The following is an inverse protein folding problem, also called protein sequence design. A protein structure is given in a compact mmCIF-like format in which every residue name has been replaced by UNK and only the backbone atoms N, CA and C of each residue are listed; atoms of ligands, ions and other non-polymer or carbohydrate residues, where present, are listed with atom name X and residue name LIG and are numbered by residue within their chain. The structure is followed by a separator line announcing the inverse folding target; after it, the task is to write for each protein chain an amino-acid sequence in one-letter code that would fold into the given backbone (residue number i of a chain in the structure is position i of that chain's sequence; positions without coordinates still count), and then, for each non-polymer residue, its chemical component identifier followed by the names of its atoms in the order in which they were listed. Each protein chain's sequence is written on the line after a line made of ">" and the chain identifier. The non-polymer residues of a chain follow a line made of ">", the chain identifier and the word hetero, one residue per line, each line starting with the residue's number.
data_IF_160695765999
#
_entry.id   IF_160695765999
#
_cell.length_a   1.000
_cell.length_b   1.000
_cell.length_c   1.000
_cell.angle_alpha   90.00
_cell.angle_beta   90.00
_cell.angle_gamma   90.00
#
_symmetry.space_group_name_H-M   'P 1'
#
loop_
_entity.id
_entity.type
_entity.pdbx_description
1 polymer ?
#
# COMPACT_ATOMS: atom_id res chain seq x y z
N UNK A 1 -7.85 -4.23 28.22
CA UNK A 1 -6.89 -4.35 26.56
C UNK A 1 -6.28 -5.79 27.17
N UNK A 2 -6.36 -6.51 26.60
CA UNK A 2 -5.61 -7.80 26.31
C UNK A 2 -4.22 -7.93 25.33
N UNK A 3 -3.46 -8.21 25.74
CA UNK A 3 -2.12 -8.27 24.77
C UNK A 3 -2.24 -10.10 24.19
N UNK A 4 -2.11 -10.04 22.64
CA UNK A 4 -1.64 -10.93 21.95
C UNK A 4 -0.78 -10.43 21.03
N UNK A 5 -0.38 -11.71 20.35
CA UNK A 5 0.33 -11.68 19.08
C UNK A 5 0.19 -12.93 18.50
N UNK A 6 -0.27 -12.42 16.85
CA UNK A 6 -0.51 -13.50 16.02
C UNK A 6 0.30 -14.62 15.79
N UNK A 7 -0.04 -15.86 15.97
CA UNK A 7 0.80 -16.89 16.02
C UNK A 7 2.01 -17.29 15.63
N UNK A 8 2.06 -16.84 14.43
CA UNK A 8 3.38 -17.16 13.67
C UNK A 8 4.59 -15.97 14.13
N UNK A 9 4.07 -14.89 14.21
CA UNK A 9 5.15 -13.75 15.14
C UNK A 9 5.52 -14.12 16.61
N UNK A 10 4.65 -14.54 17.42
CA UNK A 10 4.38 -15.62 18.73
C UNK A 10 5.66 -16.82 18.51
N UNK A 11 4.97 -17.34 17.74
CA UNK A 11 6.25 -18.71 17.68
C UNK A 11 7.55 -18.64 17.02
N UNK A 12 7.79 -17.62 16.09
CA UNK A 12 9.27 -17.25 15.88
C UNK A 12 10.04 -16.55 17.15
N UNK A 13 9.17 -15.89 17.59
CA UNK A 13 9.94 -15.34 19.32
C UNK A 13 9.88 -16.16 20.02
N UNK A 14 9.63 -17.14 19.84
CA UNK A 14 9.39 -18.47 21.48
C UNK A 14 8.52 -17.43 22.67
N UNK A 15 7.44 -16.98 21.96
CA UNK A 15 6.36 -16.11 23.38
C UNK A 15 4.87 -17.35 23.11
N UNK A 16 5.25 -18.22 23.34
CA UNK A 16 3.73 -19.16 22.65
C UNK A 16 2.97 -18.69 23.88
N UNK A 17 3.20 -18.01 25.29
CA UNK A 17 1.87 -18.07 25.83
C UNK A 17 1.27 -16.52 25.47
N UNK A 18 1.62 -15.59 24.86
CA UNK A 18 0.65 -14.63 24.33
C UNK A 18 0.38 -14.81 22.64
N UNK A 19 0.49 -16.01 21.98
CA UNK A 19 0.23 -16.58 20.62
C UNK A 19 -1.56 -16.50 20.86
N UNK A 20 -1.92 -15.84 19.43
CA UNK A 20 -3.13 -15.94 19.30
C UNK A 20 -3.61 -16.10 18.00
N UNK A 21 -5.17 -16.77 17.65
CA UNK A 21 -5.90 -16.69 16.41
C UNK A 21 -6.80 -15.40 16.46
N UNK A 22 -7.07 -14.93 17.11
CA UNK A 22 -7.47 -13.51 16.40
C UNK A 22 -7.47 -12.96 15.39
N UNK A 23 -8.88 -12.30 15.15
CA UNK A 23 -8.54 -11.46 13.92
C UNK A 23 -8.54 -10.51 14.51
N UNK A 24 -6.71 -9.67 14.06
CA UNK A 24 -6.80 -8.40 13.80
C UNK A 24 -7.95 -7.24 14.14
N UNK A 25 -8.68 -6.99 13.47
CA UNK A 25 -9.94 -6.67 13.09
C UNK A 25 -10.58 -6.11 14.87
N UNK A 26 -10.08 -7.49 15.44
CA UNK A 26 -10.57 -7.18 16.99
C UNK A 26 -9.73 -6.32 18.01
N UNK A 27 -9.05 -6.14 17.62
CA UNK A 27 -7.75 -5.62 18.06
C UNK A 27 -8.42 -4.15 18.58
N UNK A 28 -8.24 -3.10 19.65
CA UNK A 28 -8.09 -2.03 19.97
C UNK A 28 -7.16 -0.85 19.26
N UNK A 29 -5.93 -1.62 19.18
CA UNK A 29 -4.58 -1.10 18.63
C UNK A 29 -4.12 -2.32 17.83
N UNK A 30 -3.38 -2.05 16.81
CA UNK A 30 -2.18 -2.82 16.55
C UNK A 30 -0.95 -1.90 16.68
N UNK A 31 -0.17 -2.95 17.16
CA UNK A 31 1.16 -2.34 17.72
C UNK A 31 2.56 -3.37 16.22
N UNK A 32 3.33 -2.37 15.56
CA UNK A 32 3.50 -3.01 14.69
C UNK A 32 5.55 -2.60 15.19
N UNK A 33 6.30 -4.16 15.46
CA UNK A 33 7.53 -3.74 15.56
C UNK A 33 8.06 -4.29 14.02
N UNK A 34 8.79 -3.05 13.75
CA UNK A 34 9.43 -3.02 12.59
C UNK A 34 10.08 -1.80 11.52
N UNK A 35 9.26 -2.44 10.03
CA UNK A 35 9.64 -1.22 9.34
C UNK A 35 8.52 -1.12 8.51
N UNK A 36 8.78 -0.38 7.74
CA UNK A 36 7.45 0.09 6.63
C UNK A 36 7.16 -1.41 5.90
N UNK A 37 7.28 -2.39 5.30
CA UNK A 37 6.67 -3.66 4.80
C UNK A 37 6.35 -4.49 6.34
N UNK A 38 6.57 -4.02 7.32
CA UNK A 38 6.14 -4.62 8.75
C UNK A 38 4.44 -4.31 8.42
N UNK A 39 4.29 -3.01 8.23
CA UNK A 39 2.81 -1.75 8.79
C UNK A 39 2.21 -2.61 7.33
N UNK A 40 2.65 -2.72 5.96
CA UNK A 40 2.46 -3.28 5.11
C UNK A 40 1.34 -4.63 5.21
N UNK A 41 1.97 -5.55 5.83
CA UNK A 41 1.00 -6.76 6.63
C UNK A 41 0.58 -6.79 7.51
N UNK A 42 0.18 -5.42 8.41
CA UNK A 42 -0.43 -5.21 9.60
C UNK A 42 -1.77 -4.79 8.57
N UNK A 43 -1.56 -3.96 7.73
CA UNK A 43 -2.67 -3.20 7.06
C UNK A 43 -3.32 -4.46 6.54
N UNK A 44 -2.71 -5.41 5.60
CA UNK A 44 -3.34 -6.30 4.76
C UNK A 44 -4.03 -7.03 5.52
N UNK A 45 -4.13 -7.63 6.76
CA UNK A 45 -4.14 -8.42 8.40
C UNK A 45 -5.53 -7.70 8.28
N UNK A 46 -5.66 -6.16 9.03
CA UNK A 46 -6.67 -5.41 9.12
C UNK A 46 -8.28 -5.63 7.78
N UNK A 47 -7.41 -5.47 7.09
CA UNK A 47 -8.46 -5.80 5.10
C UNK A 47 -9.14 -4.46 5.46
N UNK A 48 -9.24 -3.64 5.80
CA UNK A 48 -9.98 -2.24 5.63
C UNK A 48 -10.93 -1.53 7.06
N UNK A 49 -10.30 -3.06 7.98
CA UNK A 49 -11.40 -2.73 9.19
C UNK A 49 -10.47 -0.99 10.32
N UNK A 50 -11.19 -0.29 11.22
CA UNK A 50 -10.46 0.74 11.13
C UNK A 50 -9.81 1.05 12.52
N UNK A 51 -9.26 -0.23 13.05
CA UNK A 51 -8.63 -0.32 13.69
C UNK A 51 -6.88 0.44 13.77
N UNK A 52 -6.89 1.29 14.72
CA UNK A 52 -5.46 2.20 14.80
C UNK A 52 -4.33 1.31 15.05
N UNK A 53 -3.20 1.86 13.97
CA UNK A 53 -1.75 1.20 13.89
C UNK A 53 -0.83 1.97 14.35
N UNK A 54 0.35 1.96 15.67
CA UNK A 54 1.29 2.21 15.96
C UNK A 54 2.77 1.47 15.12
N UNK A 55 2.78 2.62 14.51
CA UNK A 55 4.27 2.02 13.84
C UNK A 55 5.11 2.15 15.06
N UNK A 56 6.23 1.52 15.69
CA UNK A 56 7.20 1.14 15.83
C UNK A 56 8.46 0.88 15.04
N UNK A 57 9.59 2.00 14.66
CA UNK A 57 10.73 1.68 14.69
C UNK A 57 11.97 1.00 15.05
N UNK A 58 12.67 -0.28 14.55
CA UNK A 58 13.49 -0.94 15.55
C UNK A 58 14.71 -0.93 14.35
N UNK A 59 14.72 0.02 13.32
CA UNK A 59 15.74 -0.07 12.40
C UNK A 59 16.08 1.50 11.62
N UNK A 60 16.06 1.32 10.36
CA UNK A 60 16.48 2.69 9.32
C UNK A 60 14.68 3.32 9.38
N UNK A 61 14.94 4.65 9.48
CA UNK A 61 13.53 5.53 9.80
C UNK A 61 12.80 5.26 8.08
N UNK A 62 11.46 4.62 8.72
CA UNK A 62 10.31 4.71 7.55
C UNK A 62 9.58 5.49 7.47
N UNK A 63 8.45 5.64 6.14
CA UNK A 63 7.61 6.72 6.15
C UNK A 63 6.51 6.35 6.91
N UNK A 64 6.23 5.22 7.99
CA UNK A 64 5.13 4.51 8.17
C UNK A 64 4.97 3.93 9.63
N UNK A 65 6.23 4.21 10.27
CA UNK A 65 5.95 4.08 11.87
C UNK A 65 6.72 5.62 12.26
N UNK A 66 6.63 5.91 13.88
CA UNK A 66 6.37 7.07 14.27
C UNK A 66 7.39 6.83 15.54
N UNK A 67 7.38 6.41 16.27
CA UNK A 67 8.48 5.58 17.46
C UNK A 67 9.93 4.65 16.99
N UNK A 68 10.92 5.31 17.68
CA UNK A 68 11.90 4.35 18.41
C UNK A 68 11.48 3.24 19.55
N UNK A 69 11.61 2.24 19.30
CA UNK A 69 12.05 0.97 20.38
C UNK A 69 12.09 1.79 21.64
N UNK A 70 12.71 2.88 21.71
CA UNK A 70 13.19 3.90 23.61
C UNK A 70 11.81 3.97 23.61
N UNK A 71 10.60 4.40 23.08
CA UNK A 71 9.63 5.24 23.13
C UNK A 71 8.52 4.29 23.18
N UNK A 72 8.30 3.23 22.44
CA UNK A 72 7.75 2.16 22.30
C UNK A 72 6.40 1.81 23.25
N UNK A 73 6.81 1.74 24.94
CA UNK A 73 6.00 1.43 25.47
C UNK A 73 4.96 2.47 25.89
N UNK A 74 5.30 4.19 26.23
CA UNK A 74 4.79 5.07 26.73
C UNK A 74 4.32 5.55 25.41
N UNK A 75 4.17 5.34 24.36
CA UNK A 75 3.46 5.19 23.16
C UNK A 75 1.93 4.67 22.94
N UNK A 76 2.58 3.38 23.61
CA UNK A 76 1.21 2.65 23.63
C UNK A 76 0.89 2.65 24.52
N UNK A 77 0.69 3.01 26.12
CA UNK A 77 0.27 3.48 27.04
C UNK A 77 -0.75 4.88 26.63
N UNK A 78 -0.04 5.75 25.39
CA UNK A 78 -1.11 6.97 25.29
C UNK A 78 -1.52 6.65 24.14
N UNK A 79 -1.54 5.82 23.70
CA UNK A 79 -2.38 5.30 22.15
C UNK A 79 -3.66 4.59 22.97
N UNK A 80 -3.42 3.75 24.22
CA UNK A 80 -4.34 2.85 24.41
C UNK A 80 -5.34 3.95 25.54
N UNK A 81 -5.14 5.06 26.07
CA UNK A 81 -5.52 5.77 27.03
C UNK A 81 -5.74 7.20 27.02
N UNK A 82 -4.89 7.85 26.15
CA UNK A 82 -5.11 9.29 26.10
C UNK A 82 -6.23 9.78 24.95
N UNK A 83 -6.64 10.51 24.55
CA UNK A 83 -7.55 10.93 23.81
C UNK A 83 -7.41 11.38 22.45
N UNK A 84 -7.47 10.66 21.45
CA UNK A 84 -7.59 11.07 20.28
C UNK A 84 -8.22 12.54 19.62
N UNK A 85 -6.67 13.60 19.09
CA UNK A 85 -6.79 14.91 19.00
C UNK A 85 -6.48 15.39 19.78
N UNK A 86 -5.83 15.30 20.99
CA UNK A 86 -5.43 15.48 22.31
C UNK A 86 -4.11 15.27 22.58
N UNK A 87 -3.67 13.78 22.67
CA UNK A 87 -2.85 13.22 23.18
C UNK A 87 -2.11 12.37 21.79
N UNK A 88 -2.77 12.34 21.09
CA UNK A 88 -2.41 11.42 19.51
C UNK A 88 -3.67 12.23 18.44
N UNK A 89 -2.86 11.91 17.31
CA UNK A 89 -3.58 11.85 16.00
C UNK A 89 -4.19 10.93 15.49
N UNK A 90 -5.03 10.69 14.98
CA UNK A 90 -5.57 9.66 14.14
C UNK A 90 -5.31 9.87 12.86
N UNK A 91 -3.98 9.76 12.11
CA UNK A 91 -3.78 9.69 10.44
C UNK A 91 -4.23 8.78 9.47
N UNK A 92 -5.23 9.73 9.45
CA UNK A 92 -6.24 8.53 8.08
C UNK A 92 -5.56 8.39 6.73
N UNK A 93 -5.04 7.19 6.28
CA UNK A 93 -4.62 7.19 4.91
C UNK A 93 -5.88 6.21 3.93
N UNK A 94 -5.54 6.84 2.72
CA UNK A 94 -6.36 6.43 1.63
C UNK A 94 -6.01 5.16 1.27
N UNK A 95 -6.85 3.77 1.17
CA UNK A 95 -6.36 2.63 0.49
C UNK A 95 -6.64 2.59 -1.11
N UNK A 96 -6.39 1.62 -1.53
CA UNK A 96 -6.40 1.28 -2.98
C UNK A 96 -7.18 0.05 -3.39
N UNK A 97 -8.14 -0.24 -3.75
CA UNK A 97 -9.24 -0.79 -3.88
C UNK A 97 -8.89 -1.60 -5.45
N UNK A 98 -8.89 -2.82 -5.15
CA UNK A 98 -7.96 -3.49 -6.68
C UNK A 98 -9.48 -4.55 -6.94
N UNK A 99 -9.74 -4.72 -7.80
CA UNK A 99 -10.73 -5.68 -8.46
C UNK A 99 -9.86 -6.39 -9.63
N UNK A 100 -9.67 -7.82 -9.47
CA UNK A 100 -9.88 -8.44 -10.67
C UNK A 100 -11.06 -9.14 -11.09
N UNK A 101 -11.62 -9.27 -12.17
CA UNK A 101 -12.40 -9.58 -13.31
C UNK A 101 -12.06 -10.51 -14.19
N UNK A 102 -12.40 -11.80 -14.52
CA UNK A 102 -11.86 -12.25 -15.83
C UNK A 102 -12.84 -13.25 -16.02
N UNK A 103 -13.03 -13.88 -17.36
CA UNK A 103 -14.21 -14.74 -18.06
C UNK A 103 -14.42 -15.93 -17.13
N UNK A 104 -15.74 -16.11 -16.77
CA UNK A 104 -16.03 -16.90 -15.65
C UNK A 104 -15.50 -17.38 -14.56
N UNK A 105 -14.58 -16.23 -13.89
CA UNK A 105 -14.04 -16.38 -12.33
C UNK A 105 -14.84 -15.28 -11.67
N UNK A 106 -14.91 -16.23 -10.43
CA UNK A 106 -15.07 -15.19 -9.40
C UNK A 106 -14.61 -13.90 -9.16
N UNK A 107 -15.25 -12.79 -9.09
CA UNK A 107 -14.93 -11.43 -8.62
C UNK A 107 -14.27 -11.60 -7.31
N UNK A 108 -12.67 -11.39 -7.54
CA UNK A 108 -11.42 -11.04 -6.36
C UNK A 108 -11.40 -9.80 -6.03
N UNK A 109 -10.98 -9.12 -4.96
CA UNK A 109 -10.43 -8.26 -4.39
C UNK A 109 -9.87 -7.93 -3.04
N UNK A 110 -8.65 -7.18 -3.39
CA UNK A 110 -7.67 -6.56 -2.50
C UNK A 110 -7.74 -5.12 -2.50
N UNK A 111 -6.72 -4.48 -1.32
CA UNK A 111 -6.88 -3.29 -0.68
C UNK A 111 -5.07 -3.33 -0.83
N UNK A 112 -4.96 -1.86 -1.26
CA UNK A 112 -3.27 -1.80 -0.82
C UNK A 112 -3.18 -0.69 -0.73
N UNK A 113 -1.98 -0.34 0.51
CA UNK A 113 -1.75 0.78 1.20
C UNK A 113 -0.87 1.52 0.15
N UNK A 114 0.12 1.19 -0.35
CA UNK A 114 1.17 1.66 -1.18
C UNK A 114 0.24 1.34 -2.87
N UNK A 115 0.85 0.16 -3.10
CA UNK A 115 0.30 -0.13 -4.74
C UNK A 115 -0.02 -1.29 -5.31
N UNK A 116 -0.69 -1.13 -6.34
CA UNK A 116 -0.97 -2.53 -7.33
C UNK A 116 -0.02 -2.39 -8.22
N UNK A 117 0.52 -3.88 -8.89
CA UNK A 117 1.19 -3.60 -10.00
C UNK A 117 0.76 -4.86 -10.70
N UNK A 118 1.01 -4.29 -11.96
CA UNK A 118 0.85 -5.32 -13.37
C UNK A 118 2.24 -5.45 -13.76
N UNK A 119 2.66 -6.84 -14.05
CA UNK A 119 4.34 -6.44 -14.16
C UNK A 119 4.44 -8.22 -14.88
N UNK A 120 5.37 -8.82 -15.96
CA UNK A 120 5.91 -9.32 -16.63
C UNK A 120 6.20 -10.45 -15.65
N UNK A 121 6.11 -11.62 -16.31
CA UNK A 121 6.35 -13.17 -14.97
C UNK A 121 8.24 -13.20 -15.90
N UNK A 122 8.24 -13.36 -17.04
CA UNK A 122 9.90 -13.66 -17.47
C UNK A 122 10.97 -12.49 -17.71
N UNK A 123 11.94 -12.17 -17.38
CA UNK A 123 12.55 -10.94 -17.68
C UNK A 123 12.74 -10.99 -19.33
N UNK A 124 13.29 -10.37 -19.95
CA UNK A 124 13.64 -9.90 -20.77
C UNK A 124 12.01 -9.72 -22.00
N UNK A 125 11.35 -9.76 -21.61
CA UNK A 125 10.03 -9.16 -22.43
C UNK A 125 8.90 -8.19 -21.99
N UNK A 126 8.43 -7.59 -22.95
CA UNK A 126 7.22 -6.52 -22.33
C UNK A 126 5.97 -7.30 -21.82
N UNK A 127 4.64 -6.55 -21.16
CA UNK A 127 4.02 -7.50 -21.13
C UNK A 127 2.46 -6.36 -21.99
N UNK A 128 1.75 -6.25 -22.56
CA UNK A 128 1.13 -5.42 -23.19
C UNK A 128 -0.60 -5.36 -22.36
N UNK A 129 -0.26 -3.94 -22.02
CA UNK A 129 -1.80 -3.65 -20.88
C UNK A 129 -2.42 -2.32 -21.51
N UNK A 130 -3.43 -2.83 -21.77
CA UNK A 130 -4.35 -1.71 -22.00
C UNK A 130 -4.66 -1.01 -20.83
N UNK A 131 -4.84 0.06 -20.70
CA UNK A 131 -5.00 1.19 -19.67
C UNK A 131 -6.25 2.03 -20.23
N UNK A 132 -7.77 1.82 -19.37
CA UNK A 132 -8.70 2.54 -20.03
C UNK A 132 -8.81 3.37 -18.44
N UNK A 133 -9.42 4.95 -19.16
CA UNK A 133 -10.10 6.27 -18.34
C UNK A 133 -11.35 6.35 -18.87
N UNK A 134 -12.14 6.39 -17.60
CA UNK A 134 -13.35 6.82 -17.58
C UNK A 134 -14.39 5.92 -19.15
N UNK A 135 -14.65 4.40 -19.08
CA UNK A 135 -14.28 3.87 -19.88
C UNK A 135 -13.93 3.92 -21.08
N UNK A 136 -12.55 4.73 -21.42
CA UNK A 136 -12.39 5.33 -23.09
C UNK A 136 -10.99 4.57 -22.85
N UNK A 137 -10.10 4.12 -23.93
CA UNK A 137 -9.05 3.37 -24.21
C UNK A 137 -8.19 4.80 -24.01
N UNK A 138 -6.90 5.00 -23.13
CA UNK A 138 -6.35 5.97 -23.17
C UNK A 138 -5.01 5.60 -23.84
N UNK A 139 -4.60 4.38 -24.04
CA UNK A 139 -3.46 4.15 -24.33
C UNK A 139 -2.75 2.20 -24.18
N UNK A 140 -2.32 1.79 -24.53
CA UNK A 140 -1.52 0.59 -24.55
C UNK A 140 -0.02 0.20 -24.50
N UNK A 141 0.19 0.15 -23.12
CA UNK A 141 1.34 -0.15 -22.44
C UNK A 141 2.11 -1.17 -23.01
N UNK A 142 3.47 -0.87 -23.89
CA UNK A 142 4.39 -2.39 -23.71
C UNK A 142 5.24 -1.79 -22.50
N UNK A 143 5.61 -2.49 -21.87
CA UNK A 143 6.78 -2.10 -20.56
C UNK A 143 6.93 -3.23 -19.65
N UNK A 144 7.75 -3.32 -18.58
CA UNK A 144 8.03 -4.35 -18.24
C UNK A 144 6.82 -4.25 -16.36
N UNK A 145 5.53 -3.40 -16.56
CA UNK A 145 4.76 -3.22 -15.74
C UNK A 145 4.06 -1.79 -15.91
N UNK A 146 2.78 -2.03 -15.32
CA UNK A 146 2.14 -0.81 -15.02
C UNK A 146 1.92 -0.64 -13.19
N UNK A 147 1.92 0.62 -12.76
CA UNK A 147 2.13 0.50 -11.18
C UNK A 147 0.70 1.32 -10.80
N UNK A 148 -0.20 1.13 -10.04
CA UNK A 148 -1.39 2.01 -10.13
C UNK A 148 -1.22 2.35 -8.15
N UNK A 149 -0.88 3.83 -7.69
CA UNK A 149 -0.61 3.79 -6.65
C UNK A 149 -1.53 4.79 -5.89
N UNK A 150 -1.54 4.87 -4.54
CA UNK A 150 -1.89 5.83 -3.75
C UNK A 150 -0.77 7.25 -3.37
N UNK A 151 -1.65 7.91 -3.29
CA UNK A 151 -0.83 9.02 -2.35
C UNK A 151 0.74 8.68 -1.52
N UNK A 152 0.60 7.61 -0.50
CA UNK A 152 1.32 6.98 0.26
C UNK A 152 2.07 6.50 -0.39
N UNK A 153 1.75 5.21 -1.43
CA UNK A 153 2.83 4.68 -2.19
C UNK A 153 3.94 5.18 -3.43
N UNK A 154 3.37 6.65 -3.45
CA UNK A 154 4.13 7.60 -4.17
C UNK A 154 5.61 7.50 -3.63
N UNK A 155 5.87 6.92 -2.91
CA UNK A 155 7.48 7.05 -2.47
C UNK A 155 7.89 5.69 -2.27
N UNK A 156 7.12 4.82 -2.69
CA UNK A 156 7.42 3.44 -2.38
C UNK A 156 8.13 2.95 -3.71
N UNK A 157 7.21 1.74 -4.96
CA UNK A 157 7.90 1.35 -6.05
C UNK A 157 7.28 2.43 -7.22
N UNK A 158 6.51 2.98 -7.11
CA UNK A 158 6.23 4.21 -7.95
C UNK A 158 6.99 5.30 -8.42
N UNK A 159 7.76 5.38 -7.35
CA UNK A 159 9.18 6.46 -6.90
C UNK A 159 10.19 5.65 -7.79
N UNK A 160 10.54 4.51 -7.35
CA UNK A 160 11.91 3.92 -8.14
C UNK A 160 11.46 3.81 -9.52
N UNK A 161 10.11 4.16 -10.07
CA UNK A 161 9.80 3.97 -11.69
C UNK A 161 9.46 4.92 -11.74
N UNK A 162 9.94 6.33 -11.26
CA UNK A 162 10.13 7.65 -11.91
C UNK A 162 8.58 8.29 -11.84
N UNK A 163 7.45 8.04 -11.05
CA UNK A 163 6.63 8.31 -10.06
C UNK A 163 6.52 9.71 -9.67
N UNK A 164 5.52 10.85 -9.55
CA UNK A 164 5.91 11.91 -8.75
C UNK A 164 5.50 11.53 -7.29
N UNK A 165 6.24 12.37 -6.74
CA UNK A 165 6.41 12.27 -4.83
C UNK A 165 4.60 12.61 -4.68
N UNK A 166 4.04 12.11 -3.95
CA UNK A 166 2.97 13.26 -3.79
C UNK A 166 2.43 13.28 -2.33
N UNK A 167 1.84 14.39 -2.01
CA UNK A 167 1.48 14.51 -0.28
C UNK A 167 0.40 13.15 0.33
N UNK A 168 0.96 12.30 1.18
CA UNK A 168 0.23 11.47 1.09
C UNK A 168 -1.25 11.33 1.96
N UNK A 169 -1.81 13.69 1.92
CA UNK A 169 -3.36 14.10 2.36
C UNK A 169 -4.05 14.08 0.81
N UNK A 170 -3.67 13.73 -0.37
CA UNK A 170 -4.38 13.73 -1.11
C UNK A 170 -4.95 12.61 -1.40
N UNK A 171 -6.31 12.94 -2.31
CA UNK A 171 -7.15 11.61 -2.88
C UNK A 171 -6.50 11.57 -4.27
N UNK A 172 -5.98 10.68 -4.92
CA UNK A 172 -5.42 10.24 -6.42
C UNK A 172 -5.10 9.37 -6.44
N UNK A 173 -5.35 8.74 -7.73
CA UNK A 173 -4.53 7.43 -8.05
C UNK A 173 -3.08 7.97 -9.48
N UNK A 174 -2.45 7.24 -9.17
CA UNK A 174 -0.52 7.40 -9.54
C UNK A 174 -0.68 6.18 -10.50
N UNK A 175 -0.41 6.35 -11.95
CA UNK A 175 -0.54 5.25 -12.97
C UNK A 175 1.44 5.95 -13.50
N UNK A 176 1.56 4.96 -12.84
CA UNK A 176 3.19 4.98 -13.23
C UNK A 176 3.74 3.58 -14.39
N UNK A 177 4.25 3.59 -15.71
CA UNK A 177 4.76 2.69 -16.32
C UNK A 177 6.28 2.54 -15.46
N UNK A 178 6.31 1.02 -15.85
CA UNK A 178 8.06 0.54 -15.27
C UNK A 178 8.33 0.20 -16.57
N UNK A 179 9.70 0.82 -17.15
CA UNK A 179 10.48 0.86 -18.12
C UNK A 179 9.69 0.53 -19.53
N UNK A 180 8.44 1.53 -19.86
CA UNK A 180 7.96 1.63 -21.26
C UNK A 180 8.71 1.96 -22.28
N UNK A 181 8.38 1.23 -23.19
CA UNK A 181 9.04 0.88 -24.48
C UNK A 181 7.96 1.45 -25.55
N UNK A 182 7.40 2.79 -25.32
CA UNK A 182 6.31 3.66 -26.01
C UNK A 182 6.97 5.07 -26.28
N UNK A 183 6.48 5.66 -26.45
CA UNK A 183 6.47 7.04 -26.74
C UNK A 183 5.87 8.12 -25.95
N UNK A 184 4.57 7.62 -24.91
CA UNK A 184 4.20 8.31 -23.87
C UNK A 184 4.67 7.25 -22.82
N UNK A 185 5.53 7.73 -21.97
CA UNK A 185 6.28 7.26 -21.00
C UNK A 185 6.14 7.61 -19.49
N UNK A 186 5.34 8.87 -19.54
CA UNK A 186 4.46 9.78 -18.22
C UNK A 186 3.43 9.02 -17.20
N UNK A 187 4.07 9.48 -15.90
CA UNK A 187 3.44 9.14 -15.10
C UNK A 187 2.01 10.01 -15.21
N UNK A 188 0.63 9.00 -15.05
CA UNK A 188 -0.37 9.87 -14.56
C UNK A 188 -0.91 9.98 -13.01
N UNK A 189 -1.71 11.16 -13.38
CA UNK A 189 -2.14 11.75 -11.55
C UNK A 189 -3.90 11.65 -11.45
N UNK A 190 -4.28 11.16 -11.44
CA UNK A 190 -6.01 10.97 -11.69
C UNK A 190 -6.75 11.43 -10.20
N UNK A 191 -7.66 11.95 -10.53
CA UNK A 191 -9.00 12.00 -9.75
C UNK A 191 -9.13 11.09 -8.90
N UNK A 192 -10.16 11.13 -7.77
CA UNK A 192 -10.56 9.65 -7.35
C UNK A 192 -11.81 9.16 -7.86
N UNK A 193 -12.46 10.29 -8.31
CA UNK A 193 -13.43 9.97 -8.96
C UNK A 193 -13.61 9.39 -10.75
N UNK A 194 -12.09 9.11 -10.82
CA UNK A 194 -11.96 8.50 -12.49
C UNK A 194 -12.04 7.17 -12.47
N UNK A 195 -12.47 6.40 -13.02
CA UNK A 195 -12.42 5.18 -13.33
C UNK A 195 -11.10 5.13 -14.11
N UNK A 196 -10.71 4.14 -13.19
CA UNK A 196 -9.67 3.56 -13.89
C UNK A 196 -9.62 2.03 -14.25
N UNK A 197 -9.33 1.24 -15.52
CA UNK A 197 -9.48 -0.45 -15.41
C UNK A 197 -7.74 -0.32 -16.63
N UNK A 198 -7.36 -2.20 -16.69
CA UNK A 198 -6.47 -2.39 -17.20
C UNK A 198 -6.96 -3.60 -17.36
N UNK A 199 -6.57 -3.75 -18.89
CA UNK A 199 -7.11 -5.26 -19.40
C UNK A 199 -5.62 -6.01 -19.88
N UNK A 200 -5.36 -6.77 -19.83
CA UNK A 200 -4.44 -7.94 -20.61
C UNK A 200 -4.45 -7.97 -21.96
N UNK A 201 -3.59 -7.15 -22.92
CA UNK A 201 -4.14 -7.30 -23.87
C UNK A 201 -2.96 -8.11 -24.98
N UNK A 202 -1.98 -8.50 -24.22
CA UNK A 202 -0.70 -9.86 -25.00
C UNK A 202 -1.09 -11.20 -24.86
N UNK A 203 -0.49 -12.21 -25.22
CA UNK A 203 -0.48 -13.47 -24.77
C UNK A 203 0.29 -13.89 -23.82
N UNK A 204 0.96 -13.13 -23.25
CA UNK A 204 1.85 -13.15 -22.03
C UNK A 204 1.33 -13.06 -20.93
N UNK A 205 1.08 -14.01 -20.07
CA UNK A 205 0.65 -13.80 -18.22
C UNK A 205 1.55 -12.97 -17.81
N UNK A 206 0.72 -11.89 -17.50
CA UNK A 206 1.08 -11.00 -16.11
C UNK A 206 0.55 -11.36 -14.83
N UNK A 207 1.88 -10.87 -13.68
CA UNK A 207 1.79 -11.18 -12.52
C UNK A 207 1.11 -10.19 -11.99
N UNK A 208 -0.51 -10.08 -10.80
CA UNK A 208 -0.40 -9.45 -10.26
C UNK A 208 -0.01 -8.77 -8.98
N UNK A 209 0.69 -7.83 -8.15
CA UNK A 209 1.21 -7.29 -7.21
C UNK A 209 0.28 -6.93 -6.13
N UNK A 210 0.32 -6.93 -4.90
CA UNK A 210 -0.37 -5.86 -4.41
C UNK A 210 0.59 -5.53 -2.70
N UNK A 211 0.95 -4.38 -2.96
CA UNK A 211 1.75 -4.00 -1.71
C UNK A 211 2.94 -5.18 -1.46
N UNK A 212 3.79 -5.31 -3.08
CA UNK A 212 4.99 -6.01 -2.92
C UNK A 212 4.75 -7.88 -2.80
N UNK A 213 3.58 -7.86 -2.71
CA UNK A 213 3.19 -9.51 -2.93
C UNK A 213 2.45 -9.91 -3.96
N UNK A 214 2.48 -10.88 -5.02
CA UNK A 214 2.01 -11.82 -5.83
C UNK A 214 0.77 -12.37 -5.55
N UNK A 215 -0.13 -11.91 -5.90
CA UNK A 215 -1.77 -12.35 -5.39
C UNK A 215 -2.55 -13.36 -6.72
N UNK A 216 -2.31 -13.00 -7.40
CA UNK A 216 -2.89 -13.67 -8.71
C UNK A 216 -2.11 -13.20 -10.57
N UNK A 217 -1.85 -14.65 -11.44
CA UNK A 217 -1.48 -14.57 -12.45
C UNK A 217 -3.00 -14.50 -13.75
N UNK A 218 -2.70 -13.01 -14.37
CA UNK A 218 -3.63 -13.28 -15.38
C UNK A 218 -2.93 -13.43 -16.49
N UNK A 219 -4.31 -13.20 -17.74
CA UNK A 219 -3.80 -14.18 -19.33
C UNK A 219 -4.87 -13.23 -19.90
N UNK A 220 -5.04 -13.23 -21.21
CA UNK A 220 -5.25 -12.28 -22.30
C UNK A 220 -6.85 -12.12 -21.94
N UNK A 221 -7.09 -10.41 -22.25
CA UNK A 221 -8.39 -10.19 -21.80
C UNK A 221 -8.96 -10.48 -19.82
N UNK A 222 -7.88 -10.93 -19.23
CA UNK A 222 -8.31 -10.22 -17.76
C UNK A 222 -8.25 -9.18 -17.46
N UNK A 223 -9.06 -8.39 -16.77
CA UNK A 223 -9.88 -7.02 -16.44
C UNK A 223 -9.13 -6.82 -14.72
N UNK A 224 -8.64 -5.74 -14.72
CA UNK A 224 -8.45 -5.54 -13.50
C UNK A 224 -8.96 -3.99 -13.23
N UNK A 225 -9.50 -3.43 -12.43
CA UNK A 225 -10.11 -2.12 -12.15
C UNK A 225 -9.69 -1.79 -11.01
N UNK A 226 -9.50 -0.44 -10.58
CA UNK A 226 -8.87 0.07 -9.02
C UNK A 226 -9.64 1.60 -9.14
N UNK A 227 -9.73 1.31 -7.89
CA UNK A 227 -10.49 2.93 -7.52
C UNK A 227 -10.16 3.27 -5.92
N UNK A 228 -10.36 4.42 -5.39
CA UNK A 228 -9.84 4.49 -3.73
C UNK A 228 -10.74 3.48 -2.91
N UNK A 229 -10.29 3.29 -1.97
CA UNK A 229 -11.53 2.20 -1.54
C UNK A 229 -12.20 3.04 -0.54
N UNK A 230 -13.72 2.69 -0.61
CA UNK A 230 -14.33 3.81 0.94
C UNK A 230 -13.61 3.15 2.31
N UNK A 231 -12.83 2.60 2.84
CA UNK A 231 -11.79 2.36 3.98
C UNK A 231 -10.53 2.68 3.91
N UNK A 232 -10.29 2.95 5.01
CA UNK A 232 -8.95 3.76 5.20
C UNK A 232 -8.21 3.09 6.36
N UNK A 233 -6.45 3.26 6.05
CA UNK A 233 -5.94 2.93 7.55
C UNK A 233 -5.63 3.90 7.92
N UNK A 234 -5.57 3.74 9.52
CA UNK A 234 -5.65 4.83 10.77
C UNK A 234 -4.21 4.35 11.51
N UNK A 235 -3.42 5.49 11.29
CA UNK A 235 -2.04 5.45 11.84
C UNK A 235 -2.25 6.13 12.97
N UNK A 236 -2.04 6.00 14.39
CA UNK A 236 -1.34 6.23 15.41
C UNK A 236 -0.01 7.57 15.31
N UNK A 237 -0.44 8.55 15.70
CA UNK A 237 0.77 9.82 15.61
C UNK A 237 0.62 10.86 16.76
N UNK A 238 1.75 11.07 17.08
CA UNK A 238 2.17 12.07 18.48
C UNK A 238 2.31 13.24 17.70
N UNK A 239 2.60 13.63 16.35
CA UNK A 239 2.99 14.71 16.22
C UNK A 239 2.52 14.76 14.40
N UNK A 240 2.53 15.83 13.63
CA UNK A 240 1.84 16.20 12.72
C UNK A 240 2.89 15.84 12.01
N UNK A 241 2.35 14.72 10.68
CA UNK A 241 3.11 14.35 9.82
C UNK A 241 4.47 14.79 9.43
N UNK A 242 5.36 14.61 9.43
CA UNK A 242 6.68 15.12 9.06
C UNK A 242 7.28 14.67 7.35
N UNK A 243 5.65 14.23 6.80
CA UNK A 243 6.50 13.74 5.34
C UNK A 243 7.59 14.64 4.62
N UNK A 244 7.48 16.03 4.37
CA UNK A 244 8.51 16.44 3.70
C UNK A 244 10.02 16.64 4.48
N UNK A 245 10.16 16.26 5.99
CA UNK A 245 11.57 15.97 6.46
C UNK A 245 11.69 14.85 6.31
N UNK A 246 10.88 13.74 6.37
CA UNK A 246 11.21 12.31 6.16
C UNK A 246 12.12 12.57 4.81
N UNK A 247 11.01 13.28 3.58
CA UNK A 247 11.68 13.09 2.11
C UNK A 247 13.47 13.45 2.35
N UNK A 248 13.28 14.94 2.80
CA UNK A 248 14.79 15.45 2.78
C UNK A 248 15.58 14.86 3.57
N UNK A 249 15.38 13.96 4.43
CA UNK A 249 16.55 13.05 5.49
C UNK A 249 16.47 11.89 3.98
N UNK A 250 15.51 11.10 3.61
CA UNK A 250 16.37 10.15 3.04
C UNK A 250 16.72 10.55 1.81
N UNK A 251 16.65 11.64 0.81
CA UNK A 251 17.59 12.05 -0.19
C UNK A 251 18.78 13.42 0.08
N UNK A 252 19.06 13.09 1.35
CA UNK A 252 19.92 13.95 1.20
C UNK A 252 19.67 15.79 0.87
N UNK A 253 18.28 16.43 0.82
CA UNK A 253 17.88 17.76 0.17
C UNK A 253 18.38 18.60 0.91
N UNK A 254 19.17 19.63 0.26
CA UNK A 254 19.74 20.25 1.75
C UNK A 254 18.62 21.14 2.06
N UNK A 255 19.74 22.47 3.44
CA UNK A 255 18.59 23.02 4.47
C UNK A 255 18.04 23.98 3.35
#
# INVERSE_FOLDING_TARGET
>A
HLLWMCRPDAEAHKLSDVASDRDASDADLVVVLGGDGTVLRAVSMLNGAPVPILGVNVGVLGYLTEVGIDKAIPAVETALTGVAGRDFIVDERMLLSVTLSGKGQPRTSWRALNEAVLEKQQSGHTVWIDVSVNHELFERYSADGVIVATPTGSTAYSMSARGPVVSPRHRALIVTPVSPHMNFDRSLVLGPDEHLQMTVAGTRPVDLAIDGRRVASLTEQDVVTFAPDTCTAHFVRFAPPKFHQILRSKFGLSE
#
